data_IF_900741491534
#
_entry.id   IF_900741491534
#
_cell.length_a   1.000
_cell.length_b   1.000
_cell.length_c   1.000
_cell.angle_alpha   90.00
_cell.angle_beta   90.00
_cell.angle_gamma   90.00
#
_symmetry.space_group_name_H-M   'P 1'
#
loop_
_entity.id
_entity.type
_entity.pdbx_description
1 polymer ?
#
# COMPACT_ATOMS: atom_id res chain seq x y z
N UNK A 1 -1.88 13.88 -25.19
CA UNK A 1 -1.46 13.97 -23.15
C UNK A 1 -0.58 13.39 -22.81
N UNK A 2 0.53 13.76 -21.78
CA UNK A 2 1.45 13.04 -20.98
C UNK A 2 1.04 12.58 -19.49
N UNK A 3 -0.05 12.92 -18.93
CA UNK A 3 -0.24 13.54 -17.79
C UNK A 3 -1.83 12.71 -17.29
N UNK A 4 -2.40 11.89 -17.20
CA UNK A 4 -3.32 11.26 -16.98
C UNK A 4 -3.80 11.07 -15.58
N UNK A 5 -4.96 11.61 -15.19
CA UNK A 5 -5.97 11.52 -13.93
C UNK A 5 -6.59 10.43 -13.51
N UNK A 6 -6.98 9.92 -12.56
CA UNK A 6 -8.13 8.97 -12.63
C UNK A 6 -8.45 8.89 -10.87
N UNK A 7 -9.50 8.55 -10.43
CA UNK A 7 -9.79 8.43 -9.10
C UNK A 7 -10.07 7.07 -8.89
N UNK A 8 -9.25 6.90 -7.66
CA UNK A 8 -9.19 5.19 -6.62
C UNK A 8 -10.78 5.55 -6.05
N UNK A 9 -11.23 3.90 -5.81
CA UNK A 9 -12.26 3.71 -5.21
C UNK A 9 -12.61 4.42 -4.15
N UNK A 10 -13.81 4.61 -3.33
CA UNK A 10 -14.39 4.69 -2.12
C UNK A 10 -15.22 4.07 -1.98
N UNK A 11 -15.04 3.54 0.12
CA UNK A 11 -15.64 2.15 0.46
C UNK A 11 -16.50 3.31 1.64
N UNK A 12 -17.31 2.81 1.85
CA UNK A 12 -18.15 2.54 3.73
C UNK A 12 -17.47 2.75 4.65
N UNK A 13 -17.66 3.20 5.79
CA UNK A 13 -17.02 3.37 7.09
C UNK A 13 -18.06 2.33 7.98
N UNK A 14 -17.24 1.64 8.71
CA UNK A 14 -18.46 0.51 9.69
C UNK A 14 -18.09 1.34 10.94
N UNK A 15 -18.93 1.35 12.23
CA UNK A 15 -18.57 1.11 13.35
C UNK A 15 -18.23 -0.20 13.88
N UNK A 16 -18.45 0.24 15.26
CA UNK A 16 -17.54 -1.02 16.02
C UNK A 16 -18.11 -2.36 16.14
N UNK A 17 -19.87 -2.18 15.94
CA UNK A 17 -20.35 -3.59 15.34
C UNK A 17 -20.78 -3.92 14.11
N UNK A 18 -19.86 -3.61 13.03
CA UNK A 18 -19.84 -3.93 11.82
C UNK A 18 -21.33 -2.66 10.91
N UNK A 19 -21.89 -2.35 11.18
CA UNK A 19 -22.95 -1.22 10.45
C UNK A 19 -22.39 0.01 9.77
N UNK A 20 -22.53 0.59 8.77
CA UNK A 20 -22.18 1.65 7.87
C UNK A 20 -22.43 2.65 8.68
N UNK A 21 -21.39 3.64 8.94
CA UNK A 21 -21.87 4.69 9.73
C UNK A 21 -22.35 6.15 8.64
N UNK A 22 -23.08 6.76 9.27
CA UNK A 22 -24.07 8.04 8.58
C UNK A 22 -23.44 9.44 8.46
N UNK A 23 -22.49 10.03 7.84
CA UNK A 23 -21.80 11.50 7.69
C UNK A 23 -22.95 12.20 7.99
N UNK A 24 -24.02 11.97 7.45
CA UNK A 24 -25.50 12.91 7.44
C UNK A 24 -26.70 12.17 7.11
N UNK A 25 -27.79 12.77 7.51
CA UNK A 25 -29.08 11.85 7.24
C UNK A 25 -29.04 11.40 5.84
N UNK A 26 -28.81 12.05 5.06
CA UNK A 26 -28.85 11.48 3.36
C UNK A 26 -27.64 11.10 3.24
N UNK A 27 -26.55 10.78 4.12
CA UNK A 27 -25.06 10.48 3.22
C UNK A 27 -24.18 9.62 4.26
N UNK A 28 -23.91 8.83 3.88
CA UNK A 28 -23.12 7.88 4.35
C UNK A 28 -21.23 8.43 4.30
N UNK A 29 -20.81 7.68 5.58
CA UNK A 29 -19.12 8.30 5.62
C UNK A 29 -18.91 7.05 4.72
N UNK A 30 -17.76 7.62 3.84
CA UNK A 30 -16.96 7.30 3.05
C UNK A 30 -15.78 7.24 3.38
N UNK A 31 -14.75 6.14 2.72
CA UNK A 31 -13.04 6.76 2.71
C UNK A 31 -12.52 5.93 1.94
N UNK A 32 -11.16 6.82 1.57
CA UNK A 32 -10.31 6.07 0.29
C UNK A 32 -10.36 4.39 0.81
N UNK A 33 -10.16 3.47 -0.19
CA UNK A 33 -10.16 2.06 0.00
C UNK A 33 -8.86 1.80 -0.02
N UNK A 34 -7.39 2.55 0.60
CA UNK A 34 -6.04 2.12 0.89
C UNK A 34 -5.49 2.48 -1.11
N UNK A 35 -4.38 2.11 -0.73
CA UNK A 35 -3.25 2.33 -1.82
C UNK A 35 -3.37 1.35 -2.88
N UNK A 36 -3.69 0.17 -2.21
CA UNK A 36 -3.76 -1.19 -2.82
C UNK A 36 -4.99 -0.90 -3.76
N UNK A 37 -6.00 -0.65 -3.82
CA UNK A 37 -7.38 -0.05 -4.59
C UNK A 37 -6.39 0.86 -5.83
N UNK A 38 -5.21 1.21 -6.13
CA UNK A 38 -4.60 1.03 -7.28
C UNK A 38 -4.95 0.68 -8.47
N UNK A 39 -4.81 -0.81 -8.00
CA UNK A 39 -5.24 -2.12 -9.12
C UNK A 39 -6.71 -1.98 -9.76
N UNK A 40 -7.62 -1.34 -8.88
CA UNK A 40 -9.01 -1.63 -9.24
C UNK A 40 -9.25 -0.04 -9.85
N UNK A 41 -8.59 0.83 -9.84
CA UNK A 41 -8.69 1.45 -10.19
C UNK A 41 -8.04 2.10 -11.75
N UNK A 42 -6.80 0.93 -11.95
CA UNK A 42 -6.40 1.23 -13.45
C UNK A 42 -7.19 -0.11 -13.93
N UNK A 43 -7.77 -0.62 -13.50
CA UNK A 43 -8.54 -1.42 -14.23
C UNK A 43 -10.00 -0.91 -14.89
N UNK A 44 -10.61 -0.01 -14.44
CA UNK A 44 -12.05 0.75 -14.28
C UNK A 44 -11.82 1.93 -15.04
N UNK A 45 -10.39 2.39 -15.34
CA UNK A 45 -10.24 3.43 -16.09
C UNK A 45 -9.45 3.10 -16.78
N UNK A 46 -9.39 4.14 -17.97
CA UNK A 46 -8.73 4.16 -19.36
C UNK A 46 -6.91 3.80 -19.68
N UNK A 47 -6.55 4.05 -18.24
CA UNK A 47 -5.35 4.42 -17.73
C UNK A 47 -4.74 3.21 -18.72
N UNK A 48 -4.55 1.87 -17.65
CA UNK A 48 -4.28 0.59 -18.40
C UNK A 48 -4.31 0.59 -20.11
N UNK A 49 -5.12 0.94 -20.41
CA UNK A 49 -5.13 0.78 -22.09
C UNK A 49 -4.42 1.87 -22.91
N UNK A 50 -4.44 3.19 -21.98
CA UNK A 50 -3.87 3.86 -22.43
C UNK A 50 -2.17 3.82 -22.46
N UNK A 51 -2.11 3.10 -21.25
CA UNK A 51 -0.26 2.54 -21.23
C UNK A 51 0.36 1.63 -22.22
N UNK A 52 -0.62 0.27 -22.56
CA UNK A 52 -0.50 -0.50 -23.67
C UNK A 52 -0.38 -0.10 -24.53
N UNK A 53 -1.22 0.78 -25.54
CA UNK A 53 -1.47 1.40 -26.50
C UNK A 53 0.30 2.39 -27.17
N UNK A 54 0.61 2.93 -25.91
CA UNK A 54 2.20 3.28 -26.15
C UNK A 54 3.23 2.52 -25.62
N UNK A 55 2.80 1.19 -25.85
CA UNK A 55 4.45 0.37 -25.48
C UNK A 55 5.06 0.56 -24.32
N UNK A 56 4.31 1.37 -23.35
CA UNK A 56 5.04 1.19 -22.35
C UNK A 56 5.61 -0.24 -21.39
N UNK A 57 6.19 -0.37 -20.81
CA UNK A 57 6.78 -1.90 -20.50
C UNK A 57 7.26 -1.80 -18.64
N UNK A 58 7.25 -0.75 -18.14
CA UNK A 58 7.87 -0.59 -16.42
C UNK A 58 7.51 0.64 -16.42
N UNK A 59 6.81 0.63 -15.15
CA UNK A 59 5.93 1.46 -14.11
C UNK A 59 6.92 1.74 -12.62
N UNK A 60 7.16 2.57 -12.28
CA UNK A 60 7.73 3.06 -11.32
C UNK A 60 6.61 3.97 -10.39
N UNK A 61 6.54 3.69 -9.06
CA UNK A 61 5.29 3.64 -8.15
C UNK A 61 5.47 4.06 -7.17
N UNK A 62 4.99 5.15 -6.91
CA UNK A 62 5.51 5.79 -5.52
C UNK A 62 4.34 6.13 -4.15
N UNK A 63 4.91 6.80 -3.13
CA UNK A 63 4.20 8.12 -2.14
C UNK A 63 4.17 8.82 -2.82
N UNK A 64 3.65 9.89 -2.52
CA UNK A 64 3.15 11.38 -2.70
C UNK A 64 4.10 12.46 -1.27
N UNK A 65 4.14 12.01 -0.30
CA UNK A 65 4.61 12.23 0.70
C UNK A 65 6.03 12.56 1.28
N UNK A 66 6.63 12.06 0.01
CA UNK A 66 8.08 11.89 0.01
C UNK A 66 8.86 12.76 -1.01
N UNK A 67 9.28 14.07 -0.25
CA UNK A 67 10.07 15.23 -1.06
C UNK A 67 11.17 14.56 -1.56
N UNK A 68 11.94 13.79 -1.32
CA UNK A 68 13.70 13.17 -1.57
C UNK A 68 13.12 12.00 -2.95
N UNK A 69 11.97 11.87 -2.99
CA UNK A 69 11.62 11.07 -4.48
C UNK A 69 12.76 10.90 -5.81
N UNK A 70 13.29 10.02 -6.05
CA UNK A 70 13.53 10.17 -7.35
C UNK A 70 12.84 9.55 -8.64
N UNK A 71 11.71 10.66 -8.90
CA UNK A 71 10.73 10.19 -10.12
C UNK A 71 11.81 9.71 -11.17
N UNK A 72 11.08 8.34 -11.62
CA UNK A 72 11.81 7.40 -12.67
C UNK A 72 13.34 7.07 -12.29
N UNK A 73 13.78 7.00 -11.37
CA UNK A 73 15.48 6.91 -10.96
C UNK A 73 15.50 5.74 -11.88
N UNK A 74 16.85 6.22 -12.43
CA UNK A 74 17.23 5.00 -13.73
C UNK A 74 17.89 3.81 -13.02
N UNK A 75 19.03 4.08 -11.45
CA UNK A 75 19.59 3.46 -10.96
C UNK A 75 18.53 2.17 -10.55
N UNK A 76 17.58 2.65 -9.72
CA UNK A 76 16.85 1.60 -9.80
C UNK A 76 15.91 0.86 -10.59
N UNK A 77 15.16 1.39 -11.67
CA UNK A 77 14.73 0.78 -12.70
C UNK A 77 15.58 0.17 -13.50
N UNK A 78 17.07 0.94 -13.59
CA UNK A 78 17.60 -0.18 -14.73
C UNK A 78 18.68 -1.80 -13.28
N UNK A 79 18.45 -1.48 -12.29
CA UNK A 79 18.79 -2.57 -11.51
C UNK A 79 17.70 -3.67 -11.85
N UNK A 80 16.33 -3.13 -11.65
CA UNK A 80 15.27 -3.97 -11.70
C UNK A 80 15.41 -4.68 -13.51
N UNK A 81 15.72 -4.00 -14.28
CA UNK A 81 15.76 -4.35 -15.56
C UNK A 81 16.85 -5.59 -16.13
N UNK A 82 17.79 -5.23 -15.24
CA UNK A 82 19.39 -5.80 -15.76
C UNK A 82 18.78 -6.92 -14.88
N UNK A 83 18.31 -7.43 -13.27
CA UNK A 83 18.53 -8.26 -12.70
C UNK A 83 16.99 -9.58 -13.49
N UNK A 84 15.94 -9.20 -14.50
CA UNK A 84 15.04 -9.28 -14.84
C UNK A 84 14.00 -9.64 -13.49
N UNK A 85 13.33 -9.03 -13.28
CA UNK A 85 12.60 -8.77 -11.83
C UNK A 85 11.43 -8.24 -12.50
N UNK A 86 10.33 -9.02 -11.63
CA UNK A 86 9.05 -8.40 -12.14
C UNK A 86 8.54 -7.69 -11.28
N UNK A 87 9.03 -7.06 -9.98
CA UNK A 87 8.66 -6.67 -9.03
C UNK A 87 9.55 -6.17 -8.47
N UNK A 88 10.32 -4.54 -8.44
CA UNK A 88 11.15 -3.86 -7.49
C UNK A 88 10.70 -3.32 -6.48
N UNK A 89 11.49 -3.44 -5.46
CA UNK A 89 11.06 -2.80 -3.93
C UNK A 89 12.33 -1.97 -3.63
N UNK A 90 11.85 -0.47 -3.36
CA UNK A 90 12.99 -0.17 -2.74
C UNK A 90 13.13 0.43 -1.26
N UNK A 91 13.72 -0.28 -0.56
CA UNK A 91 14.37 0.27 0.95
C UNK A 91 15.24 0.99 1.60
N UNK A 92 15.19 1.66 2.55
CA UNK A 92 15.88 2.47 3.75
C UNK A 92 16.24 1.57 4.84
N UNK A 93 17.75 1.65 4.89
CA UNK A 93 17.57 0.97 6.57
C UNK A 93 16.79 1.45 7.72
N UNK A 94 16.03 0.54 8.24
CA UNK A 94 15.35 0.85 9.46
C UNK A 94 16.40 0.66 10.64
N UNK A 95 17.09 1.79 11.39
CA UNK A 95 17.47 1.88 12.30
C UNK A 95 17.52 1.85 14.08
N UNK A 96 16.00 2.43 14.20
CA UNK A 96 15.64 2.73 15.21
C UNK A 96 14.13 1.59 15.01
N UNK A 97 14.07 0.93 16.29
CA UNK A 97 12.97 0.04 16.43
C UNK A 97 11.64 0.60 16.40
N UNK A 98 11.48 1.78 16.79
CA UNK A 98 10.33 2.68 16.82
C UNK A 98 9.89 3.36 15.67
N UNK A 99 10.43 3.05 14.95
CA UNK A 99 9.93 3.83 13.78
C UNK A 99 8.87 3.35 12.84
N UNK A 100 7.94 4.45 12.57
CA UNK A 100 7.03 3.48 12.44
C UNK A 100 6.86 3.46 10.67
N UNK A 101 8.01 2.26 9.95
CA UNK A 101 8.11 1.64 8.91
C UNK A 101 7.71 0.82 8.95
N UNK A 102 6.64 0.06 7.77
CA UNK A 102 6.81 -1.01 7.13
C UNK A 102 7.89 -1.98 6.69
N UNK A 103 8.24 -3.12 6.90
CA UNK A 103 9.85 -3.87 6.61
C UNK A 103 9.33 -4.97 5.66
N UNK A 104 10.31 -5.65 4.85
CA UNK A 104 10.47 -5.84 3.61
C UNK A 104 10.69 -7.24 4.09
N UNK A 105 10.21 -8.22 4.26
CA UNK A 105 10.32 -9.66 4.90
C UNK A 105 10.26 -11.04 3.92
N UNK A 106 10.68 -11.99 4.46
CA UNK A 106 10.16 -13.05 3.83
C UNK A 106 9.16 -14.00 4.92
N UNK A 107 7.76 -13.77 4.51
CA UNK A 107 6.84 -14.65 5.48
C UNK A 107 6.16 -16.07 4.73
N UNK A 108 6.36 -17.22 5.75
CA UNK A 108 6.07 -18.13 4.28
C UNK A 108 6.87 -18.52 3.53
N UNK A 109 7.99 -18.01 3.30
CA UNK A 109 8.86 -18.56 2.00
C UNK A 109 8.54 -17.44 1.04
N UNK A 110 7.53 -16.20 1.27
CA UNK A 110 6.90 -15.48 0.14
C UNK A 110 7.48 -13.74 0.44
N UNK A 111 8.21 -13.13 -0.08
CA UNK A 111 8.58 -12.03 -0.40
C UNK A 111 6.95 -11.26 0.46
N UNK A 112 7.18 -9.88 1.03
CA UNK A 112 5.86 -9.71 1.97
C UNK A 112 6.24 -8.47 2.83
N UNK A 113 5.39 -7.13 2.84
CA UNK A 113 6.11 -6.14 4.06
C UNK A 113 4.87 -6.33 4.86
N UNK A 114 5.26 -6.09 6.55
CA UNK A 114 4.90 -5.95 7.66
C UNK A 114 4.82 -5.34 7.95
N UNK A 115 3.67 -4.62 8.09
CA UNK A 115 3.29 -3.40 9.34
C UNK A 115 3.54 -2.95 10.27
N UNK A 116 4.38 -2.14 10.97
CA UNK A 116 4.90 -1.54 12.33
C UNK A 116 3.80 -1.95 13.17
N UNK A 117 2.34 -1.51 12.83
CA UNK A 117 1.77 -2.02 13.70
C UNK A 117 1.04 -3.69 14.01
N UNK A 118 1.79 -4.48 13.29
CA UNK A 118 1.34 -5.97 13.41
C UNK A 118 2.57 -6.74 13.73
N UNK A 119 3.48 -5.65 13.98
CA UNK A 119 4.71 -6.95 14.62
C UNK A 119 4.98 -6.73 16.34
N UNK A 120 5.48 -7.87 16.48
CA UNK A 120 5.72 -7.94 18.38
C UNK A 120 7.02 -6.79 18.78
N UNK A 121 6.62 -6.49 19.89
CA UNK A 121 7.57 -5.56 20.92
C UNK A 121 8.97 -6.04 20.29
N UNK A 122 9.26 -7.44 20.60
CA UNK A 122 10.64 -8.80 20.66
C UNK A 122 10.75 -8.64 19.02
N UNK A 123 9.94 -8.47 18.30
CA UNK A 123 10.40 -8.77 16.42
C UNK A 123 11.10 -7.49 16.39
N UNK A 124 10.53 -6.09 16.77
CA UNK A 124 10.53 -4.71 16.57
C UNK A 124 12.02 -4.53 17.15
N UNK A 125 12.16 -5.02 17.96
CA UNK A 125 13.78 -4.65 19.07
C UNK A 125 14.75 -5.98 18.52
N UNK A 126 14.53 -7.43 17.93
CA UNK A 126 15.46 -8.18 17.12
C UNK A 126 16.92 -7.65 16.68
N UNK A 127 17.46 -8.01 16.89
CA UNK A 127 19.03 -7.50 16.71
C UNK A 127 20.17 -8.63 16.24
N UNK A 128 20.74 -8.64 14.91
CA UNK A 128 21.64 -9.39 14.60
C UNK A 128 22.69 -9.04 15.82
N UNK A 129 23.55 -10.28 16.27
CA UNK A 129 24.49 -10.49 16.95
C UNK A 129 25.69 -10.44 16.53
N UNK A 130 26.11 -10.09 15.26
CA UNK A 130 27.26 -9.82 14.76
C UNK A 130 27.47 -8.67 14.71
N UNK A 131 26.24 -8.05 14.09
CA UNK A 131 26.26 -6.48 13.46
C UNK A 131 25.66 -5.36 14.32
N UNK A 132 24.84 -5.92 15.65
CA UNK A 132 24.28 -5.21 16.07
C UNK A 132 22.95 -4.35 15.28
N UNK A 133 23.07 -4.22 14.26
CA UNK A 133 21.82 -3.86 13.56
C UNK A 133 20.37 -4.60 14.06
N UNK A 134 18.83 -4.40 13.62
CA UNK A 134 18.00 -4.79 13.52
C UNK A 134 17.91 -5.90 12.63
N UNK A 135 16.89 -7.19 13.05
CA UNK A 135 16.97 -8.21 12.24
C UNK A 135 16.11 -7.73 11.01
N UNK A 136 15.38 -7.35 11.34
CA UNK A 136 13.83 -6.43 10.26
C UNK A 136 14.35 -4.80 9.92
N UNK A 137 15.40 -4.99 9.65
CA UNK A 137 16.09 -2.89 9.18
C UNK A 137 15.89 -2.53 7.40
N UNK A 138 14.70 -3.75 6.60
CA UNK A 138 14.61 -3.16 5.32
C UNK A 138 13.40 -2.46 5.28
N UNK A 139 13.25 -1.34 5.79
CA UNK A 139 12.10 -0.46 5.61
C UNK A 139 11.61 0.13 4.24
N UNK A 140 10.28 -0.34 4.29
CA UNK A 140 9.92 -0.02 3.02
C UNK A 140 9.68 1.80 2.99
N UNK A 141 9.54 1.79 1.95
CA UNK A 141 9.37 3.70 1.45
C UNK A 141 8.22 3.62 0.64
N UNK A 142 7.58 3.13 0.39
CA UNK A 142 6.60 2.56 -0.71
C UNK A 142 6.95 3.24 -2.10
N UNK A 143 8.36 2.69 -2.41
CA UNK A 143 8.61 2.76 -3.91
C UNK A 143 8.80 1.79 -4.30
N UNK A 144 7.99 1.45 -5.64
CA UNK A 144 7.78 -0.25 -6.15
C UNK A 144 8.51 0.58 -7.39
N UNK A 145 9.05 -0.84 -8.46
CA UNK A 145 9.15 -0.73 -9.67
C UNK A 145 7.98 -2.36 -10.33
N UNK A 146 7.33 -2.04 -11.33
CA UNK A 146 6.36 -3.31 -11.92
C UNK A 146 6.52 -3.22 -13.36
N UNK A 147 7.16 -4.93 -13.96
CA UNK A 147 7.26 -4.56 -15.69
C UNK A 147 5.59 -4.80 -16.02
N UNK A 148 5.13 -4.40 -16.99
CA UNK A 148 4.07 -4.25 -17.78
C UNK A 148 2.73 -5.84 -17.51
N UNK A 149 3.62 -6.94 -17.42
CA UNK A 149 2.88 -7.67 -16.88
C UNK A 149 2.68 -7.98 -15.68
N UNK A 150 3.59 -7.79 -14.67
CA UNK A 150 3.24 -8.02 -13.37
C UNK A 150 2.19 -7.03 -13.01
N UNK A 151 2.15 -5.73 -13.77
CA UNK A 151 1.12 -4.64 -13.54
C UNK A 151 -0.18 -5.40 -13.61
N UNK A 152 0.12 -6.11 -14.96
CA UNK A 152 -1.68 -6.48 -15.60
C UNK A 152 -2.03 -8.01 -14.97
N UNK A 153 -0.78 -9.24 -13.92
CA UNK A 153 -1.02 -10.11 -12.78
C UNK A 153 -2.02 -9.27 -11.64
N UNK A 154 -1.34 -8.16 -11.77
CA UNK A 154 -1.83 -7.69 -10.13
C UNK A 154 -3.45 -6.84 -10.47
N UNK A 155 -3.65 -6.28 -11.65
CA UNK A 155 -4.70 -6.11 -11.61
C UNK A 155 -5.69 -7.09 -12.33
N UNK A 156 -5.80 -8.35 -13.04
CA UNK A 156 -6.34 -8.77 -13.46
C UNK A 156 -6.53 -10.73 -12.60
N UNK A 157 -5.60 -10.77 -11.43
CA UNK A 157 -5.45 -11.96 -11.03
C UNK A 157 -5.54 -12.15 -9.80
N UNK A 158 -5.24 -10.43 -8.74
CA UNK A 158 -5.12 -10.19 -7.68
C UNK A 158 -5.67 -9.45 -6.72
N UNK A 159 -6.27 -8.29 -7.28
CA UNK A 159 -6.77 -6.93 -7.29
C UNK A 159 -8.36 -7.21 -6.11
N UNK A 160 -8.67 -8.47 -7.10
CA UNK A 160 -9.90 -8.42 -5.86
C UNK A 160 -9.73 -9.60 -5.38
N UNK A 161 -8.68 -10.23 -4.82
CA UNK A 161 -7.88 -11.11 -3.49
C UNK A 161 -7.36 -10.34 -1.95
N UNK A 162 -7.23 -8.85 -2.63
CA UNK A 162 -6.30 -8.16 -2.05
C UNK A 162 -6.93 -8.33 -0.12
N UNK A 163 -6.32 -8.67 0.73
CA UNK A 163 -7.15 -8.08 2.10
C UNK A 163 -7.52 -6.80 2.24
N UNK A 164 -8.20 -6.20 3.08
CA UNK A 164 -8.20 -5.32 4.19
C UNK A 164 -8.36 -5.33 5.14
N UNK A 165 -7.45 -4.14 5.16
CA UNK A 165 -7.15 -4.05 6.71
C UNK A 165 -7.89 -3.06 7.41
N UNK A 166 -8.20 -3.15 8.92
CA UNK A 166 -9.37 -2.32 9.65
C UNK A 166 -7.78 -1.23 10.38
N UNK A 167 -8.55 0.11 10.14
CA UNK A 167 -7.96 1.04 11.01
C UNK A 167 -9.16 1.31 11.75
N UNK A 168 -8.45 1.46 12.98
CA UNK A 168 -9.43 1.88 14.06
C UNK A 168 -9.34 3.67 13.97
N UNK A 169 -10.78 4.67 13.89
CA UNK A 169 -10.98 6.22 13.54
C UNK A 169 -11.56 6.61 14.25
N UNK A 170 -11.26 8.30 14.43
CA UNK A 170 -12.94 9.05 14.73
C UNK A 170 -12.99 9.19 13.55
N UNK A 171 -14.52 8.30 13.17
CA UNK A 171 -15.15 8.94 11.83
C UNK A 171 -16.64 9.65 12.26
N UNK A 172 -16.68 11.42 12.31
CA UNK A 172 -17.63 11.83 12.10
C UNK A 172 -18.95 11.55 11.87
N UNK A 173 -20.02 11.56 12.35
CA UNK A 173 -21.05 10.81 11.79
C UNK A 173 -22.20 12.09 12.96
N UNK A 174 -23.78 11.33 12.57
CA UNK A 174 -24.53 11.81 13.35
C UNK A 174 -25.51 10.45 14.43
N UNK A 175 -26.02 11.00 15.07
CA UNK A 175 -26.94 10.81 16.68
C UNK A 175 -28.06 10.14 16.19
N UNK A 176 -28.78 10.07 16.80
CA UNK A 176 -30.42 9.42 16.52
C UNK A 176 -31.29 10.53 16.38
N UNK A 177 -30.96 11.94 16.58
CA UNK A 177 -31.61 12.96 16.33
C UNK A 177 -31.06 13.68 15.18
N UNK A 178 -29.94 12.59 14.03
CA UNK A 178 -29.46 13.67 12.89
C UNK A 178 -28.77 14.69 13.20
N UNK A 179 -27.75 15.02 14.46
CA UNK A 179 -27.10 16.01 14.71
C UNK A 179 -25.55 15.21 14.31
N UNK A 180 -24.82 16.27 14.28
CA UNK A 180 -23.39 16.06 13.71
C UNK A 180 -22.65 15.81 14.99
N UNK A 181 -21.94 15.09 15.24
CA UNK A 181 -20.75 14.48 16.12
C UNK A 181 -19.53 14.06 15.74
N UNK A 182 -18.73 14.72 16.74
CA UNK A 182 -17.41 14.47 16.55
C UNK A 182 -16.87 13.33 17.87
N UNK A 183 -16.46 11.88 17.47
CA UNK A 183 -16.14 11.40 18.94
C UNK A 183 -15.36 11.77 19.33
N UNK A 184 -14.53 11.50 20.94
CA UNK A 184 -14.09 11.93 21.41
C UNK A 184 -12.85 10.30 21.07
N UNK A 185 -13.13 9.49 21.26
CA UNK A 185 -12.15 8.07 21.25
C UNK A 185 -12.70 8.01 19.64
N UNK A 186 -12.05 6.32 18.96
CA UNK A 186 -12.58 5.98 18.03
C UNK A 186 -13.72 4.85 18.03
N UNK A 187 -14.75 5.32 16.79
CA UNK A 187 -15.61 4.88 16.91
C UNK A 187 -16.27 4.12 15.63
N UNK A 188 -14.90 3.79 14.84
CA UNK A 188 -15.75 3.34 13.56
C UNK A 188 -14.20 2.85 13.35
N UNK A 189 -14.29 1.84 11.75
CA UNK A 189 -13.31 1.20 11.45
C UNK A 189 -13.31 1.54 9.50
N UNK A 190 -11.72 2.19 9.26
CA UNK A 190 -11.75 2.12 8.05
C UNK A 190 -11.02 1.08 7.10
N UNK A 191 -11.72 0.59 5.97
CA UNK A 191 -11.28 -0.76 5.33
C UNK A 191 -10.11 0.28 4.73
N UNK A 192 -8.77 -0.21 4.47
CA UNK A 192 -7.76 -0.25 3.60
C UNK A 192 -6.91 -1.47 3.01
N UNK A 193 -7.28 -1.18 1.39
CA UNK A 193 -6.06 -2.32 0.79
C UNK A 193 -4.41 -1.73 0.77
N UNK A 194 -3.56 -2.69 1.11
CA UNK A 194 -2.13 -2.11 0.92
C UNK A 194 -1.38 -2.17 -0.29
N UNK A 195 -0.72 -1.36 -1.22
CA UNK A 195 0.06 -1.60 -2.19
C UNK A 195 0.82 -2.85 -2.51
N UNK A 196 1.68 -3.25 -1.54
CA UNK A 196 2.56 -3.71 -1.13
C UNK A 196 2.08 -5.61 -0.81
N UNK A 197 0.40 -5.85 -0.67
CA UNK A 197 0.11 -6.83 -1.01
C UNK A 197 0.06 -8.06 -1.90
N UNK A 198 0.25 -7.03 -2.74
CA UNK A 198 0.67 -7.82 -4.34
C UNK A 198 1.67 -8.83 -4.40
N UNK A 199 2.83 -8.46 -3.47
CA UNK A 199 4.14 -8.97 -3.76
C UNK A 199 3.96 -10.71 -3.55
N UNK A 200 3.06 -11.46 -2.82
CA UNK A 200 2.65 -12.48 -3.47
C UNK A 200 2.77 -13.29 -4.45
N UNK A 201 2.29 -12.52 -5.76
CA UNK A 201 1.77 -12.71 -7.02
C UNK A 201 2.98 -12.93 -7.63
N UNK A 202 4.02 -11.91 -7.18
CA UNK A 202 5.68 -12.17 -8.40
C UNK A 202 6.08 -13.19 -7.80
N UNK A 203 6.91 -13.93 -8.89
CA UNK A 203 7.84 -14.52 -8.83
C UNK A 203 9.52 -14.09 -8.27
N UNK A 204 9.50 -13.45 -9.22
CA UNK A 204 11.44 -12.42 -9.20
C UNK A 204 10.98 -11.17 -8.48
N UNK A 205 11.15 -10.77 -7.00
CA UNK A 205 11.04 -9.42 -6.77
C UNK A 205 12.32 -9.23 -5.86
N UNK A 206 12.91 -8.09 -6.23
CA UNK A 206 14.41 -7.63 -6.07
C UNK A 206 13.94 -6.45 -5.08
N UNK A 207 14.94 -6.26 -4.28
CA UNK A 207 15.03 -4.98 -3.43
C UNK A 207 16.12 -4.48 -3.10
N UNK A 208 16.32 -3.28 -3.64
CA UNK A 208 17.10 -2.09 -3.72
C UNK A 208 17.33 -1.08 -2.39
N UNK A 209 18.85 -1.29 -2.29
CA UNK A 209 18.64 -0.50 -1.18
C UNK A 209 19.98 0.58 -1.43
#
# INVERSE_FOLDING_TARGET
DDIMFFEQNVIPCFNLEGKIIMSDRNQIAYAPNGNGSLFEALKDSEVLSNMESRGLKYFHIHGIDNILIKVGDPLFVGFCIEKQYDCGIKVVEKNDPNERVGVVCVSNGVTSVVEYSEMSMDQQNMRDLQSGRLIYNTGNICDHFLTMEALKKAIYNFSDKLPNHGALKKIPSIDEEGKRTNPPIPNGIKLEKYIFDIFPCFQNIGVFR
#
